data_IF_125995910737
#
_entry.id   IF_125995910737
#
_cell.length_a   1.000
_cell.length_b   1.000
_cell.length_c   1.000
_cell.angle_alpha   90.00
_cell.angle_beta   90.00
_cell.angle_gamma   90.00
#
_symmetry.space_group_name_H-M   'P 1'
#
loop_
_entity.id
_entity.type
_entity.pdbx_description
1 polymer ?
#
# COMPACT_ATOMS: atom_id res chain seq x y z
N UNK A 1 35.43 21.48 0.90
CA UNK A 1 35.37 19.88 1.00
C UNK A 1 34.30 19.37 1.61
N UNK A 2 33.18 19.08 1.10
CA UNK A 2 31.70 18.78 0.99
C UNK A 2 31.97 17.00 1.32
N UNK A 3 31.87 16.39 2.56
CA UNK A 3 32.28 15.03 2.92
C UNK A 3 30.85 14.36 2.44
N UNK A 4 30.40 14.19 0.96
CA UNK A 4 29.40 13.10 0.56
C UNK A 4 29.63 11.87 1.77
N UNK A 5 28.98 11.63 2.89
CA UNK A 5 29.11 10.25 3.50
C UNK A 5 28.50 9.20 2.17
N UNK A 6 29.30 8.09 2.06
CA UNK A 6 29.35 7.03 1.03
C UNK A 6 28.07 5.98 1.84
N UNK A 7 27.26 6.33 2.72
CA UNK A 7 26.03 5.05 3.51
C UNK A 7 25.12 6.17 2.63
N UNK A 8 24.73 7.41 1.91
CA UNK A 8 23.46 7.65 1.57
C UNK A 8 23.34 7.52 0.04
N UNK A 9 23.78 6.72 -0.75
CA UNK A 9 23.45 6.50 -2.21
C UNK A 9 22.41 5.76 -2.62
N UNK A 10 22.00 4.83 -1.86
CA UNK A 10 20.91 4.16 -1.88
C UNK A 10 19.62 4.20 -0.88
N UNK A 11 19.01 5.59 -1.12
CA UNK A 11 17.98 6.54 -0.50
C UNK A 11 17.09 6.17 -1.80
N UNK A 12 16.24 5.79 -1.51
CA UNK A 12 14.61 5.43 -2.35
C UNK A 12 13.76 5.93 -1.78
N UNK A 13 12.80 6.94 -2.75
CA UNK A 13 11.55 7.69 -2.27
C UNK A 13 10.90 7.00 -2.89
N UNK A 14 9.57 6.42 -1.87
CA UNK A 14 7.92 6.04 -2.35
C UNK A 14 7.15 6.99 -2.52
N UNK A 15 6.91 7.41 -3.75
CA UNK A 15 5.63 8.47 -4.23
C UNK A 15 4.34 7.74 -4.02
N UNK A 16 3.26 8.34 -3.73
CA UNK A 16 2.26 7.95 -2.70
C UNK A 16 1.02 8.79 -3.32
N UNK A 17 0.21 8.33 -3.56
CA UNK A 17 -1.28 8.82 -4.08
C UNK A 17 -1.83 9.32 -2.50
N UNK A 18 -3.04 10.30 -2.84
CA UNK A 18 -4.01 10.62 -1.55
C UNK A 18 -4.48 9.34 -0.66
N UNK A 19 -4.53 8.09 -1.01
CA UNK A 19 -5.06 7.53 -0.09
C UNK A 19 -3.99 6.52 0.27
N UNK A 20 -2.26 6.60 0.18
CA UNK A 20 -1.32 7.13 1.17
C UNK A 20 -0.80 5.60 -0.06
N UNK A 21 -1.42 4.99 -0.95
CA UNK A 21 -1.02 4.02 -1.89
C UNK A 21 0.65 4.33 -3.15
N UNK A 22 1.52 3.13 -2.88
CA UNK A 22 2.41 3.60 -3.20
C UNK A 22 2.53 3.65 -4.75
N UNK A 23 2.63 5.26 -5.37
CA UNK A 23 2.08 4.48 -7.18
C UNK A 23 3.62 4.58 -8.02
N UNK A 24 5.02 5.10 -7.24
CA UNK A 24 6.28 5.01 -8.15
C UNK A 24 7.17 4.90 -6.66
N UNK A 25 8.32 4.43 -7.15
CA UNK A 25 10.10 4.50 -6.67
C UNK A 25 10.57 5.25 -7.37
N UNK A 26 11.51 6.40 -6.70
CA UNK A 26 12.31 6.70 -6.89
C UNK A 26 13.46 6.84 -5.96
N UNK A 27 14.62 7.25 -7.32
CA UNK A 27 15.77 7.32 -6.70
C UNK A 27 16.07 8.84 -6.07
N UNK A 28 16.29 8.88 -5.15
CA UNK A 28 16.36 9.76 -3.70
C UNK A 28 17.81 11.22 -4.96
N UNK A 29 18.91 10.53 -5.47
CA UNK A 29 20.05 11.03 -5.62
C UNK A 29 19.89 11.69 -7.06
N UNK A 30 19.03 10.95 -7.90
CA UNK A 30 18.84 11.59 -9.42
C UNK A 30 17.48 12.13 -9.45
N UNK A 31 16.74 11.51 -8.92
CA UNK A 31 14.74 12.25 -8.94
C UNK A 31 14.42 10.98 -10.14
N UNK A 32 15.40 10.28 -10.32
CA UNK A 32 14.52 9.61 -11.50
C UNK A 32 13.32 8.23 -10.66
N UNK A 33 12.68 8.27 -11.83
CA UNK A 33 11.53 6.78 -11.46
C UNK A 33 12.22 5.82 -12.09
N UNK A 34 12.07 4.89 -10.68
CA UNK A 34 13.25 3.36 -11.12
C UNK A 34 11.48 2.32 -11.29
N UNK A 35 10.09 2.56 -10.51
CA UNK A 35 9.38 1.86 -10.44
C UNK A 35 7.97 2.24 -10.91
N UNK A 36 7.16 1.83 -11.23
CA UNK A 36 6.11 2.48 -10.96
C UNK A 36 4.99 0.95 -10.73
N UNK A 37 3.95 1.40 -9.61
CA UNK A 37 2.75 0.67 -8.97
C UNK A 37 1.37 1.05 -10.03
N UNK A 38 0.36 0.31 -9.93
CA UNK A 38 -0.47 0.28 -9.92
C UNK A 38 -1.18 -0.39 -9.10
N UNK A 39 -2.69 -0.02 -8.93
CA UNK A 39 -3.20 -0.93 -8.15
C UNK A 39 -4.95 -0.89 -8.24
N UNK A 40 -5.88 -2.07 -8.42
CA UNK A 40 -7.12 -1.92 -8.09
C UNK A 40 -7.55 -1.57 -7.16
N UNK A 41 -9.24 -1.21 -7.09
CA UNK A 41 -10.04 -0.95 -6.05
C UNK A 41 -9.85 -1.45 -4.96
N UNK A 42 -9.46 -2.94 -4.72
CA UNK A 42 -9.14 -4.03 -3.61
C UNK A 42 -7.75 -4.12 -3.65
N UNK A 43 -6.77 -3.62 -3.57
CA UNK A 43 -5.53 -3.66 -3.95
C UNK A 43 -4.68 -4.51 -3.97
N UNK A 44 -4.80 -5.20 -5.40
CA UNK A 44 -4.45 -5.94 -6.15
C UNK A 44 -2.66 -4.80 -6.97
N UNK A 45 -1.72 -5.16 -6.83
CA UNK A 45 -0.62 -4.37 -7.45
C UNK A 45 0.26 -5.05 -8.16
N UNK A 46 -0.47 -4.24 -9.32
CA UNK A 46 0.58 -4.51 -10.32
C UNK A 46 2.01 -3.59 -10.88
N UNK A 47 2.79 -4.36 -11.09
CA UNK A 47 4.65 -3.73 -10.48
C UNK A 47 5.02 -3.46 -12.23
N UNK A 48 5.49 -2.20 -12.51
CA UNK A 48 6.23 -1.86 -13.71
C UNK A 48 7.26 -1.22 -13.79
N UNK A 49 8.11 -1.65 -14.60
CA UNK A 49 9.91 -0.73 -14.64
C UNK A 49 9.41 0.87 -15.07
N UNK A 50 10.30 1.79 -15.45
CA UNK A 50 10.51 2.94 -15.11
C UNK A 50 9.70 3.13 -16.55
N UNK A 51 9.73 2.31 -17.32
CA UNK A 51 9.52 2.87 -18.94
C UNK A 51 8.14 1.84 -19.07
N UNK A 52 7.19 1.45 -17.95
CA UNK A 52 5.73 1.22 -18.16
C UNK A 52 5.64 -0.80 -18.55
N UNK A 53 6.80 -1.09 -18.50
CA UNK A 53 6.71 -2.46 -18.94
C UNK A 53 6.30 -3.56 -17.74
N UNK A 54 5.70 -4.24 -18.01
CA UNK A 54 4.91 -5.08 -16.80
C UNK A 54 6.15 -5.87 -16.49
N UNK A 55 6.75 -5.92 -14.67
CA UNK A 55 7.35 -6.83 -13.68
C UNK A 55 6.60 -7.81 -13.09
N UNK A 56 7.19 -8.97 -12.75
CA UNK A 56 6.27 -10.10 -12.18
C UNK A 56 6.37 -9.57 -10.80
N UNK A 57 7.39 -9.70 -10.46
CA UNK A 57 7.76 -8.74 -8.79
C UNK A 57 9.10 -7.29 -9.19
N UNK A 58 8.93 -6.80 -8.02
CA UNK A 58 9.67 -5.80 -7.90
C UNK A 58 10.87 -5.90 -7.76
N UNK A 59 11.69 -5.32 -9.06
CA UNK A 59 13.35 -5.69 -8.97
C UNK A 59 13.70 -5.24 -7.69
N UNK A 60 13.34 -4.11 -7.30
CA UNK A 60 14.55 -3.70 -5.90
C UNK A 60 13.52 -3.75 -4.68
N UNK A 61 12.86 -4.86 -4.54
CA UNK A 61 12.14 -5.86 -3.35
C UNK A 61 11.74 -4.59 -2.56
N UNK A 62 10.70 -4.14 -3.00
CA UNK A 62 9.47 -3.08 -2.43
C UNK A 62 8.68 -3.52 -1.73
N UNK A 63 8.54 -3.38 -0.60
CA UNK A 63 7.90 -4.09 0.41
C UNK A 63 6.33 -3.62 0.62
N UNK A 64 6.82 -2.34 0.06
CA UNK A 64 4.95 -1.52 0.28
C UNK A 64 4.28 -1.04 -0.76
N UNK A 65 2.75 -1.14 -0.85
CA UNK A 65 2.02 -1.56 -1.95
C UNK A 65 0.58 -0.34 -1.85
N UNK A 66 -0.51 -1.27 -1.57
CA UNK A 66 -1.85 -0.70 -1.30
C UNK A 66 -1.93 0.03 -0.21
N UNK A 67 -2.29 1.31 0.41
CA UNK A 67 -2.46 2.25 1.64
C UNK A 67 -1.45 2.22 2.39
N UNK A 68 -0.29 2.38 1.65
CA UNK A 68 0.99 1.70 2.36
C UNK A 68 1.39 1.17 3.26
N UNK A 69 0.85 -0.22 2.95
CA UNK A 69 0.98 -1.28 3.65
C UNK A 69 2.27 -2.26 3.04
N UNK A 70 2.87 -3.22 4.10
CA UNK A 70 3.24 -4.14 3.71
C UNK A 70 2.93 -5.24 3.11
N UNK A 71 3.12 -5.55 1.63
CA UNK A 71 2.72 -7.34 0.92
C UNK A 71 4.01 -7.59 1.01
N UNK A 72 3.03 -9.11 1.39
CA UNK A 72 4.17 -10.08 0.84
C UNK A 72 4.13 -11.01 -0.14
N UNK A 73 4.48 -10.90 -0.88
CA UNK A 73 4.89 -11.91 -1.93
C UNK A 73 4.42 -13.35 -1.84
N UNK A 74 4.98 -14.10 -0.96
CA UNK A 74 4.41 -15.40 -0.66
C UNK A 74 3.63 -15.89 -0.90
N UNK A 75 2.59 -15.02 0.46
CA UNK A 75 1.83 -15.34 1.14
C UNK A 75 0.38 -14.59 0.09
N UNK A 76 0.75 -13.50 -0.92
CA UNK A 76 -0.30 -12.52 -1.28
C UNK A 76 -0.74 -11.92 -0.30
N UNK A 77 -0.43 -11.35 0.64
CA UNK A 77 -1.22 -11.03 1.94
C UNK A 77 -0.49 -9.72 2.09
N UNK A 78 -1.71 -8.50 2.56
CA UNK A 78 -1.28 -7.37 3.66
C UNK A 78 -1.41 -7.40 4.68
N UNK A 79 -0.04 -7.15 4.97
CA UNK A 79 -0.21 -7.29 6.59
C UNK A 79 -0.97 -6.01 7.11
N UNK A 80 -1.77 -6.11 8.11
CA UNK A 80 -2.54 -4.80 8.83
C UNK A 80 -2.21 -5.15 10.49
N UNK A 81 -1.07 -4.99 10.65
CA UNK A 81 -0.27 -5.02 11.87
C UNK A 81 -1.32 -6.08 12.38
N UNK A 82 -2.55 -6.21 13.27
CA UNK A 82 -3.34 -7.45 13.87
C UNK A 82 -4.38 -8.19 12.72
N UNK A 83 -4.49 -7.85 11.83
CA UNK A 83 -5.29 -8.65 10.53
C UNK A 83 -4.35 -8.89 9.24
N UNK A 84 -4.26 -10.27 8.81
CA UNK A 84 -3.93 -10.15 7.17
C UNK A 84 -5.40 -10.10 6.45
N UNK A 85 -4.83 -9.30 5.17
CA UNK A 85 -5.60 -8.60 4.35
C UNK A 85 -5.50 -9.14 2.57
N UNK A 86 -6.57 -10.06 2.51
CA UNK A 86 -6.20 -10.58 0.96
C UNK A 86 -7.01 -9.15 0.17
N UNK A 87 -6.20 -9.02 -1.15
CA UNK A 87 -6.59 -7.94 -1.78
C UNK A 87 -6.95 -9.25 -2.97
N UNK A 88 -6.59 -9.86 -2.99
CA UNK A 88 -7.75 -11.36 -4.07
C UNK A 88 -9.03 -11.12 -3.72
N UNK A 89 -9.27 -11.56 -2.47
CA UNK A 89 -10.57 -11.95 -2.14
C UNK A 89 -11.22 -10.56 -1.45
N UNK A 90 -10.58 -9.46 -1.40
CA UNK A 90 -10.76 -8.00 -1.25
C UNK A 90 -11.46 -7.89 0.07
N UNK A 91 -10.74 -8.82 1.60
CA UNK A 91 -11.54 -9.12 2.63
C UNK A 91 -10.13 -9.17 3.93
N UNK A 92 -10.06 -9.46 4.61
CA UNK A 92 -9.57 -9.68 5.96
C UNK A 92 -9.69 -11.14 6.03
N UNK A 93 -8.38 -11.75 6.36
CA UNK A 93 -8.69 -13.31 6.82
C UNK A 93 -8.79 -13.91 8.56
N UNK A 94 -9.06 -12.99 9.27
CA UNK A 94 -9.31 -12.87 10.32
C UNK A 94 -10.55 -11.93 10.72
N UNK A 95 -11.30 -12.76 12.05
CA UNK A 95 -12.56 -11.98 12.17
C UNK A 95 -12.00 -10.27 12.78
N UNK A 96 -12.65 -9.50 13.14
CA UNK A 96 -12.24 -7.88 13.50
C UNK A 96 -11.94 -8.30 14.99
N UNK A 97 -11.39 -7.81 15.55
CA UNK A 97 -10.85 -8.20 17.05
C UNK A 97 -11.97 -6.78 18.04
N UNK A 98 -12.36 -6.03 17.31
CA UNK A 98 -12.96 -5.10 17.69
C UNK A 98 -14.77 -5.54 17.78
N UNK A 99 -15.16 -6.66 17.44
CA UNK A 99 -16.18 -6.70 17.22
C UNK A 99 -17.02 -6.01 16.52
N UNK A 100 -18.48 -6.34 16.95
CA UNK A 100 -19.73 -5.86 15.55
C UNK A 100 -19.65 -4.04 15.23
N UNK A 101 -18.74 -3.46 15.45
CA UNK A 101 -18.39 -2.07 15.30
C UNK A 101 -17.95 -1.17 14.14
N UNK A 102 -17.83 -2.11 13.29
CA UNK A 102 -18.20 -1.53 12.07
C UNK A 102 -19.24 -2.20 10.83
N UNK A 103 -20.36 -2.85 11.69
CA UNK A 103 -21.26 -3.92 11.07
C UNK A 103 -21.06 -5.17 10.64
N UNK A 104 -22.28 -6.03 11.00
CA UNK A 104 -22.42 -7.17 11.08
C UNK A 104 -21.05 -8.06 10.67
N UNK A 105 -20.68 -7.89 9.29
CA UNK A 105 -19.54 -8.74 8.74
C UNK A 105 -18.16 -8.17 8.76
N UNK A 106 -17.77 -9.11 9.92
CA UNK A 106 -16.40 -8.62 10.63
C UNK A 106 -15.34 -9.10 9.82
N UNK A 107 -15.46 -9.46 8.61
CA UNK A 107 -14.63 -9.92 7.52
C UNK A 107 -14.41 -9.08 6.25
N UNK A 108 -15.40 -7.69 6.85
CA UNK A 108 -15.36 -6.68 5.08
C UNK A 108 -14.12 -5.84 5.72
N UNK A 109 -13.88 -5.95 4.53
CA UNK A 109 -12.74 -4.29 4.02
C UNK A 109 -13.27 -3.27 3.96
N UNK A 110 -13.41 -2.36 4.81
CA UNK A 110 -13.90 -0.75 4.56
C UNK A 110 -15.03 -0.86 4.03
N UNK A 111 -16.10 -1.43 4.74
CA UNK A 111 -17.52 -1.42 4.20
C UNK A 111 -17.64 -1.89 2.81
N UNK A 112 -16.75 -2.30 2.10
CA UNK A 112 -16.81 -2.79 0.88
C UNK A 112 -16.73 -1.75 -0.04
N UNK A 113 -16.30 -0.61 0.31
CA UNK A 113 -16.20 0.30 -0.40
C UNK A 113 -14.35 1.11 -0.46
N UNK A 114 -13.46 0.64 -1.00
CA UNK A 114 -12.14 0.92 -0.69
C UNK A 114 -11.44 2.13 -1.51
N UNK A 115 -12.62 2.88 -2.55
CA UNK A 115 -12.56 4.19 -3.98
C UNK A 115 -12.96 5.26 -2.33
N UNK A 116 -13.50 5.09 -1.46
CA UNK A 116 -13.98 6.39 -0.52
C UNK A 116 -13.30 6.17 0.99
N UNK A 117 -12.65 4.89 1.61
CA UNK A 117 -12.35 4.90 2.84
C UNK A 117 -11.08 4.30 2.81
N UNK A 118 -10.23 4.98 3.86
CA UNK A 118 -9.38 3.64 3.72
C UNK A 118 -9.14 3.22 4.95
N UNK A 119 -8.77 2.37 5.57
CA UNK A 119 -8.39 1.94 7.00
C UNK A 119 -6.54 2.35 7.76
N UNK A 120 -6.68 3.65 8.84
CA UNK A 120 -5.54 4.29 8.87
C UNK A 120 -4.94 3.72 10.18
N UNK A 121 -6.18 2.69 10.71
CA UNK A 121 -5.73 2.48 12.33
C UNK A 121 -6.70 0.93 12.02
N UNK A 122 -6.23 0.33 13.38
CA UNK A 122 -6.25 -1.52 13.46
C UNK A 122 -8.28 -1.47 13.73
N UNK A 123 -8.72 -0.09 14.10
CA UNK A 123 -10.21 -0.12 14.61
C UNK A 123 -11.11 0.91 13.92
N UNK A 124 -12.25 0.23 13.69
CA UNK A 124 -13.49 1.34 12.65
C UNK A 124 -13.22 2.31 11.90
N UNK A 125 -12.21 3.55 12.87
CA UNK A 125 -12.20 4.87 12.08
C UNK A 125 -12.04 5.02 10.57
N UNK A 126 -13.21 4.64 10.45
CA UNK A 126 -12.66 5.23 8.39
C UNK A 126 -12.88 6.65 8.56
N UNK A 127 -11.68 6.96 8.26
CA UNK A 127 -11.61 8.50 7.40
C UNK A 127 -11.85 8.50 6.28
N UNK A 128 -13.33 8.74 6.02
CA UNK A 128 -13.53 9.17 4.60
C UNK A 128 -12.55 10.52 4.23
N UNK A 129 -11.99 10.49 3.04
CA UNK A 129 -11.79 11.24 2.22
C UNK A 129 -12.53 12.44 2.83
N UNK A 130 -11.42 13.79 3.44
CA UNK A 130 -12.65 15.05 3.61
C UNK A 130 -12.26 15.90 2.69
N UNK A 131 -13.40 15.87 2.00
CA UNK A 131 -13.56 17.02 1.39
C UNK A 131 -13.64 18.06 2.32
N UNK A 132 -12.75 19.08 2.12
CA UNK A 132 -12.60 20.54 2.57
C UNK A 132 -13.05 21.46 1.16
N UNK A 133 -14.18 21.68 1.39
CA UNK A 133 -14.91 22.76 0.46
C UNK A 133 -13.81 24.13 0.11
#
# INVERSE_FOLDING_TARGET
MTQTNPALTDVRLLIQNRRYSVVAMADASNATILEQYTHTSFGRTSVFDATGNPLATSAYNNPYGFTGRRYDSESKLYHYRRRAYSPELGRFLQRDPAGYVDGYNLYAYVRNNPLRFILLMENAFLVGVIHIF
#
